data_IF_242475180327
#
_entry.id   IF_242475180327
#
_cell.length_a   1.000
_cell.length_b   1.000
_cell.length_c   1.000
_cell.angle_alpha   90.00
_cell.angle_beta   90.00
_cell.angle_gamma   90.00
#
_symmetry.space_group_name_H-M   'P 1'
#
loop_
_entity.id
_entity.type
_entity.pdbx_description
1 polymer ?
#
# COMPACT_ATOMS: atom_id res chain seq x y z
N UNK A 1 -2.94 6.72 -13.31
CA UNK A 1 -3.05 5.35 -12.83
C UNK A 1 -1.98 4.43 -12.67
N UNK A 2 -1.76 4.49 -11.18
CA UNK A 2 -0.08 3.95 -10.99
C UNK A 2 -0.19 2.46 -10.52
N UNK A 3 1.40 1.74 -10.60
CA UNK A 3 1.40 0.20 -9.99
C UNK A 3 1.91 0.58 -8.28
N UNK A 4 1.19 0.17 -7.29
CA UNK A 4 1.85 0.23 -6.08
C UNK A 4 2.53 -1.16 -6.04
N UNK A 5 3.43 -1.25 -5.58
CA UNK A 5 4.22 -2.36 -5.24
C UNK A 5 4.61 -2.89 -3.96
N UNK A 6 3.80 -3.13 -2.70
CA UNK A 6 4.37 -3.27 -1.61
C UNK A 6 4.54 -4.86 -1.19
N UNK A 7 6.37 -4.70 -0.73
CA UNK A 7 6.85 -5.84 0.04
C UNK A 7 6.71 -5.83 1.02
N UNK A 8 6.93 -7.35 2.05
CA UNK A 8 6.94 -7.42 3.72
C UNK A 8 6.88 -8.93 3.98
N UNK A 9 7.78 -8.91 4.99
CA UNK A 9 7.61 -10.95 5.42
C UNK A 9 5.47 -11.25 5.89
N UNK A 10 5.36 -9.62 6.75
CA UNK A 10 4.14 -9.99 7.21
C UNK A 10 2.93 -9.25 6.48
N UNK A 11 2.94 -10.22 5.52
CA UNK A 11 1.58 -9.76 4.18
C UNK A 11 0.33 -9.79 4.96
N UNK A 12 0.00 -10.59 5.97
CA UNK A 12 -1.43 -10.89 6.46
C UNK A 12 -1.86 -9.06 6.83
N UNK A 13 -0.81 -8.90 7.47
CA UNK A 13 -1.02 -7.32 8.47
C UNK A 13 -1.65 -6.39 6.98
N UNK A 14 -0.47 -6.47 6.03
CA UNK A 14 -0.04 -5.01 4.96
C UNK A 14 -1.67 -5.32 4.43
N UNK A 15 -1.93 -6.26 3.76
CA UNK A 15 -2.96 -6.68 2.98
C UNK A 15 -4.17 -6.40 3.82
N UNK A 16 -4.19 -6.75 5.09
CA UNK A 16 -5.43 -6.53 5.97
C UNK A 16 -5.63 -5.24 6.20
N UNK A 17 -4.91 -4.16 6.26
CA UNK A 17 -4.61 -2.57 6.27
C UNK A 17 -5.48 -2.13 4.54
N UNK A 18 -4.98 -2.55 3.24
CA UNK A 18 -4.78 -2.11 2.01
C UNK A 18 -6.08 -2.94 1.75
N UNK A 19 -6.81 -3.64 1.93
CA UNK A 19 -7.94 -4.90 1.68
C UNK A 19 -9.08 -3.86 1.16
N UNK A 20 -9.06 -3.28 0.31
CA UNK A 20 -10.06 -2.19 -0.53
C UNK A 20 -10.13 -0.50 0.29
N UNK A 21 -8.99 -0.53 0.12
CA UNK A 21 -8.14 1.22 0.54
C UNK A 21 -9.14 2.21 -0.14
N UNK A 22 -9.58 3.02 0.17
CA UNK A 22 -10.20 4.12 -0.38
C UNK A 22 -9.95 4.93 0.94
N UNK A 23 -9.44 6.53 0.42
CA UNK A 23 -9.47 7.21 1.07
C UNK A 23 -9.47 9.01 -0.10
N UNK A 24 -9.68 9.79 0.42
CA UNK A 24 -10.40 11.03 -0.51
C UNK A 24 -8.79 11.26 -1.66
N UNK A 25 -7.94 10.85 -1.38
CA UNK A 25 -7.13 10.96 -2.58
C UNK A 25 -6.76 9.96 -3.36
N UNK A 26 -6.99 8.86 -2.82
CA UNK A 26 -6.47 7.20 -3.29
C UNK A 26 -7.28 6.12 -3.62
N UNK A 27 -7.72 5.12 -4.41
CA UNK A 27 -8.78 4.49 -4.12
C UNK A 27 -7.49 2.89 -4.96
N UNK A 28 -7.62 2.01 -3.93
CA UNK A 28 -6.54 0.94 -4.25
C UNK A 28 -7.06 -0.32 -4.57
N UNK A 29 -6.81 -0.67 -5.77
CA UNK A 29 -7.69 -2.50 -5.96
C UNK A 29 -6.70 -3.32 -6.48
N UNK A 30 -6.65 -4.13 -5.87
CA UNK A 30 -5.86 -5.88 -5.69
C UNK A 30 -5.33 -5.84 -7.47
N UNK A 31 -3.89 -5.90 -8.00
CA UNK A 31 -3.97 -6.49 -9.23
C UNK A 31 -3.14 -7.85 -8.93
N UNK A 32 -2.74 -8.25 -7.92
CA UNK A 32 -1.59 -9.30 -7.96
C UNK A 32 -1.12 -9.46 -6.21
N UNK A 33 -2.05 -10.53 -5.96
CA UNK A 33 -1.54 -10.97 -4.18
C UNK A 33 -1.25 -12.25 -4.27
N UNK A 34 -0.84 -12.96 -5.02
CA UNK A 34 -0.27 -14.43 -5.47
C UNK A 34 1.28 -14.71 -4.62
N UNK A 35 1.84 -13.54 -4.40
CA UNK A 35 3.01 -13.91 -3.87
C UNK A 35 3.18 -13.64 -2.26
N UNK A 36 4.21 -14.63 -1.60
CA UNK A 36 3.81 -14.39 -0.16
C UNK A 36 4.42 -13.07 0.57
N UNK A 37 5.78 -12.31 -0.27
CA UNK A 37 5.91 -11.35 0.73
C UNK A 37 5.93 -10.05 -0.28
N UNK A 38 5.22 -10.33 -0.90
CA UNK A 38 4.52 -9.13 -1.50
C UNK A 38 2.89 -8.78 -2.21
N UNK A 39 2.57 -7.62 -2.31
CA UNK A 39 1.18 -7.50 -3.51
C UNK A 39 1.46 -6.47 -4.06
N UNK A 40 0.83 -5.97 -5.62
CA UNK A 40 0.30 -5.27 -6.20
C UNK A 40 -0.88 -4.70 -6.33
N UNK A 41 -0.80 -3.76 -6.29
CA UNK A 41 -2.31 -2.73 -6.49
C UNK A 41 -2.02 -1.65 -7.70
N UNK A 42 -3.28 -1.39 -8.34
CA UNK A 42 -3.54 -0.16 -8.69
C UNK A 42 -4.15 1.19 -7.78
N UNK A 43 -3.52 1.99 -8.48
CA UNK A 43 -3.82 3.38 -7.38
C UNK A 43 -4.42 3.74 -8.87
N UNK A 44 -5.60 4.37 -8.12
CA UNK A 44 -6.54 5.86 -8.88
C UNK A 44 -6.13 6.40 -7.96
N UNK A 45 -5.47 8.17 -8.76
CA UNK A 45 -5.38 9.35 -7.38
C UNK A 45 -4.45 10.43 -8.58
N UNK A 46 -4.89 11.56 -8.03
CA UNK A 46 -4.44 12.63 -8.47
C UNK A 46 -2.85 13.08 -7.98
N UNK A 47 -2.28 12.48 -7.15
CA UNK A 47 -1.13 11.90 -6.32
C UNK A 47 0.14 12.33 -7.22
N UNK A 48 0.87 12.60 -7.28
CA UNK A 48 2.06 12.17 -8.17
C UNK A 48 3.00 10.55 -7.91
N UNK A 49 3.44 9.94 -8.36
CA UNK A 49 4.35 9.17 -8.16
C UNK A 49 4.83 8.98 -6.14
N UNK A 50 5.66 9.98 -6.13
CA UNK A 50 6.12 10.46 -5.07
C UNK A 50 5.86 10.93 -3.99
N UNK A 51 4.44 11.69 -4.54
CA UNK A 51 3.59 11.56 -3.21
C UNK A 51 2.37 10.75 -2.49
N UNK A 52 2.16 10.15 -3.73
CA UNK A 52 1.68 8.69 -3.29
C UNK A 52 2.24 7.46 -2.67
N UNK A 53 3.46 7.52 -2.68
CA UNK A 53 4.19 6.56 -1.77
C UNK A 53 4.30 7.09 -0.27
N UNK A 54 4.88 8.65 -0.32
CA UNK A 54 4.82 9.07 1.04
C UNK A 54 3.38 8.88 1.53
N UNK A 55 2.42 9.34 1.21
CA UNK A 55 1.11 9.46 1.76
C UNK A 55 0.56 8.01 2.09
N UNK A 56 0.91 6.70 1.33
CA UNK A 56 0.41 5.21 1.54
C UNK A 56 1.34 4.95 2.83
N UNK A 57 2.48 5.34 2.94
CA UNK A 57 3.42 4.75 3.67
C UNK A 57 3.26 5.78 5.09
N UNK A 58 2.82 7.13 5.28
CA UNK A 58 2.02 8.32 6.32
C UNK A 58 1.04 7.25 7.21
N UNK A 59 0.23 6.79 5.91
CA UNK A 59 -1.19 6.55 6.13
C UNK A 59 -1.07 5.16 7.24
N UNK A 60 -0.23 4.08 6.43
CA UNK A 60 -0.33 2.88 7.11
C UNK A 60 0.61 2.95 8.65
N UNK A 61 1.43 4.25 8.88
CA UNK A 61 1.98 4.66 9.65
C UNK A 61 1.01 4.95 10.86
N UNK A 62 0.21 5.64 10.70
CA UNK A 62 -0.63 6.67 11.22
C UNK A 62 -1.86 5.49 11.79
N UNK A 63 -2.48 5.09 11.51
CA UNK A 63 -3.70 4.26 11.15
C UNK A 63 -3.46 2.89 11.87
N UNK A 64 -2.58 2.26 11.19
CA UNK A 64 -2.66 0.86 11.39
C UNK A 64 -2.02 0.36 12.81
N UNK A 65 -2.59 -0.05 13.10
CA UNK A 65 -1.76 -0.86 14.84
C UNK A 65 -0.28 -1.40 14.80
N UNK A 66 0.20 -2.08 13.49
CA UNK A 66 1.51 -2.70 13.45
C UNK A 66 2.21 -1.82 12.80
N UNK A 67 2.11 -0.55 11.38
CA UNK A 67 2.27 0.32 10.63
C UNK A 67 4.14 0.89 11.01
N UNK A 68 4.36 1.29 12.14
CA UNK A 68 5.63 1.64 12.75
C UNK A 68 6.46 0.08 13.35
N UNK A 69 5.95 -1.25 13.34
CA UNK A 69 6.41 -2.01 13.79
C UNK A 69 7.01 -2.95 12.91
N UNK A 70 6.15 -3.02 11.78
CA UNK A 70 6.60 -3.66 10.58
C UNK A 70 7.68 -3.51 9.63
N UNK A 71 8.28 -4.46 9.20
CA UNK A 71 9.59 -4.03 8.12
C UNK A 71 8.68 -4.44 6.98
N UNK A 72 8.87 -2.87 6.08
CA UNK A 72 8.01 -3.28 4.21
C UNK A 72 8.95 -1.86 3.69
N UNK A 73 8.40 -2.27 2.33
CA UNK A 73 8.52 -1.01 1.11
C UNK A 73 7.42 -0.66 0.81
N UNK A 74 7.07 0.72 0.04
CA UNK A 74 6.20 0.77 -0.82
C UNK A 74 6.91 1.63 -1.87
N UNK A 75 6.72 0.99 -3.25
CA UNK A 75 7.16 1.54 -4.78
C UNK A 75 6.38 1.91 -5.58
N UNK A 76 6.28 3.18 -5.83
CA UNK A 76 5.08 3.25 -6.73
C UNK A 76 5.88 3.05 -8.57
N UNK A 77 4.89 2.67 -9.34
CA UNK A 77 5.30 2.63 -10.68
C UNK A 77 4.65 2.94 -11.69
#
# INVERSE_FOLDING_TARGET
>A
MYKVEINGVQMKFIRGFFDNYEDDKVKLTVLDDKNRIKIIYSAETELSAADLERHLKSEFKSKSAYGTSLYYTINVK
#
